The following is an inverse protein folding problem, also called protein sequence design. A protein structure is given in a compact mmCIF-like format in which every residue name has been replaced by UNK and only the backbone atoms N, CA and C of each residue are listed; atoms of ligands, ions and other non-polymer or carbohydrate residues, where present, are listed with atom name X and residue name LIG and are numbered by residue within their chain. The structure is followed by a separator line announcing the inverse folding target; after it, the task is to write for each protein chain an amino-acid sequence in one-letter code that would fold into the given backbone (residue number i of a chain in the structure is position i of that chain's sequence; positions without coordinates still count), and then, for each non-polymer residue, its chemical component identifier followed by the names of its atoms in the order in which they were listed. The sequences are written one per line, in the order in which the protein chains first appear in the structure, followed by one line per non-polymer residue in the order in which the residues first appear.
data_IF_510338453233
#
_entry.id   IF_510338453233
#
_cell.length_a   1.000
_cell.length_b   1.000
_cell.length_c   1.000
_cell.angle_alpha   90.00
_cell.angle_beta   90.00
_cell.angle_gamma   90.00
#
_symmetry.space_group_name_H-M   'P 1'
#
loop_
_entity.id
_entity.type
_entity.pdbx_description
1 polymer ?
#
# COMPACT_ATOMS: atom_id res chain seq x y z
N UNK A 1 -9.48 -0.16 30.24
CA UNK A 1 -9.34 -0.56 28.34
C UNK A 1 -8.94 -1.83 27.97
N UNK A 2 -9.61 -2.81 27.37
CA UNK A 2 -8.28 -3.70 27.34
C UNK A 2 -7.18 -3.55 26.09
N UNK A 3 -6.40 -4.14 26.23
CA UNK A 3 -4.97 -3.41 25.23
C UNK A 3 -6.02 -4.37 24.19
N UNK A 4 -5.84 -4.27 22.51
CA UNK A 4 -5.91 -4.72 21.51
C UNK A 4 -4.23 -5.88 21.83
N UNK A 5 -5.40 -7.10 21.63
CA UNK A 5 -3.54 -7.71 21.56
C UNK A 5 -3.54 -8.41 19.87
N UNK A 6 -3.58 -7.54 18.92
CA UNK A 6 -3.06 -7.48 17.54
C UNK A 6 -1.78 -7.66 17.24
N UNK A 7 -0.50 -8.25 17.32
CA UNK A 7 0.63 -8.59 17.11
C UNK A 7 1.37 -8.17 15.33
N UNK A 8 0.11 -8.89 14.75
CA UNK A 8 0.40 -9.26 13.39
C UNK A 8 -1.06 -8.58 12.89
N UNK A 9 -1.83 -7.13 13.16
CA UNK A 9 -2.25 -6.31 12.31
C UNK A 9 -2.00 -5.16 11.56
N UNK A 10 -2.78 -4.52 10.99
CA UNK A 10 -2.48 -3.25 10.44
C UNK A 10 -4.11 -2.56 10.46
N UNK A 11 -4.01 -1.42 10.99
CA UNK A 11 -5.30 -0.54 11.04
C UNK A 11 -5.07 0.44 10.46
N UNK A 12 -6.26 0.48 8.96
CA UNK A 12 -6.12 1.71 8.79
C UNK A 12 -7.53 2.34 8.51
N UNK A 13 -7.72 3.78 8.39
CA UNK A 13 -8.94 4.42 8.00
C UNK A 13 -8.55 5.80 7.09
N UNK A 14 -9.87 5.76 6.82
CA UNK A 14 -9.73 7.15 5.48
C UNK A 14 -10.10 8.53 6.58
N UNK A 15 -10.75 8.32 7.59
CA UNK A 15 -10.60 9.22 9.06
C UNK A 15 -8.88 9.30 9.72
N UNK A 16 -8.73 11.00 9.59
CA UNK A 16 -7.22 10.69 10.42
C UNK A 16 -7.26 10.78 11.69
N UNK A 17 -8.45 11.38 12.62
CA UNK A 17 -8.54 11.38 13.80
C UNK A 17 -8.42 9.88 14.22
N UNK A 18 -9.42 8.90 13.89
CA UNK A 18 -9.10 7.12 14.14
C UNK A 18 -7.27 7.37 14.02
N UNK A 19 -6.94 7.29 12.50
CA UNK A 19 -6.16 6.73 12.66
C UNK A 19 -4.91 7.30 13.93
N UNK A 20 -4.56 8.99 13.87
CA UNK A 20 -4.05 9.63 15.26
C UNK A 20 -4.68 8.78 16.11
N UNK A 21 -5.79 8.12 16.73
CA UNK A 21 -6.30 7.85 17.94
C UNK A 21 -5.62 6.50 18.04
N UNK A 22 -5.64 5.72 16.86
CA UNK A 22 -5.19 4.41 17.37
C UNK A 22 -3.80 4.15 17.34
N UNK A 23 -2.59 4.84 16.98
CA UNK A 23 -1.13 5.51 16.86
C UNK A 23 -1.09 5.85 18.33
N UNK A 24 -2.22 6.60 19.22
CA UNK A 24 -1.64 7.10 20.43
C UNK A 24 -2.10 5.65 21.70
N UNK A 25 -3.04 4.95 21.13
CA UNK A 25 -3.72 3.94 21.57
C UNK A 25 -2.55 2.66 21.83
N UNK A 26 -1.79 2.46 20.80
CA UNK A 26 -0.91 1.55 21.22
C UNK A 26 0.46 1.54 19.84
N UNK A 27 1.40 1.43 20.28
CA UNK A 27 2.72 1.36 19.54
C UNK A 27 3.10 0.22 18.57
N UNK A 28 2.17 -0.68 19.30
CA UNK A 28 2.57 -1.80 18.55
C UNK A 28 1.41 -2.48 16.95
N UNK A 29 0.59 -1.60 17.25
CA UNK A 29 -0.20 -1.85 15.79
C UNK A 29 -0.13 -1.19 14.75
N UNK A 30 0.56 -1.84 13.51
CA UNK A 30 0.80 -0.47 12.35
C UNK A 30 -0.28 0.13 12.09
N UNK A 31 0.06 1.13 11.74
CA UNK A 31 -1.24 1.88 11.27
C UNK A 31 -0.96 2.41 10.20
N UNK A 32 -2.10 2.84 9.19
CA UNK A 32 -2.79 3.37 7.88
C UNK A 32 -3.13 4.49 7.78
N UNK A 33 -3.26 5.21 6.77
CA UNK A 33 -4.10 6.38 6.44
C UNK A 33 -4.40 6.33 4.70
N UNK A 34 -5.18 6.80 4.72
CA UNK A 34 -5.69 6.72 2.80
C UNK A 34 -5.58 7.78 2.08
N UNK A 35 -4.73 7.64 1.17
CA UNK A 35 -4.53 8.62 -0.41
C UNK A 35 -5.27 8.28 -1.34
N UNK A 36 -6.18 10.03 -1.58
CA UNK A 36 -7.04 9.40 -2.37
C UNK A 36 -7.37 10.84 -3.05
N UNK A 37 -7.61 11.23 -4.49
CA UNK A 37 -8.29 12.31 -5.43
C UNK A 37 -9.88 12.19 -4.46
N UNK A 38 -10.46 13.15 -4.41
CA UNK A 38 -11.77 13.51 -3.97
C UNK A 38 -12.66 13.49 -5.27
N UNK A 39 -13.70 13.25 -5.69
CA UNK A 39 -14.08 12.69 -6.62
C UNK A 39 -14.83 14.11 -7.26
N UNK A 40 -15.59 14.73 -5.86
CA UNK A 40 -16.22 16.10 -6.36
C UNK A 40 -15.33 17.05 -6.69
N UNK A 41 -14.31 17.21 -5.85
CA UNK A 41 -13.07 18.39 -5.98
C UNK A 41 -12.16 18.35 -6.68
N UNK A 42 -11.47 16.96 -7.46
CA UNK A 42 -10.16 16.49 -7.76
C UNK A 42 -8.86 17.01 -7.12
N UNK A 43 -9.53 17.50 -5.75
CA UNK A 43 -8.76 17.44 -4.63
C UNK A 43 -7.92 16.22 -4.22
N UNK A 44 -6.56 16.06 -4.27
CA UNK A 44 -5.20 15.18 -3.90
C UNK A 44 -5.59 14.97 -2.29
N UNK A 45 -5.94 14.20 -1.45
CA UNK A 45 -5.04 14.21 -0.21
C UNK A 45 -3.59 14.80 -0.04
N UNK A 46 -2.88 15.20 0.88
CA UNK A 46 -1.81 15.66 1.41
C UNK A 46 -1.17 14.50 1.34
N UNK A 47 0.12 14.07 1.08
CA UNK A 47 0.90 12.69 1.32
C UNK A 47 1.80 12.80 2.68
N UNK A 48 2.18 12.15 3.71
CA UNK A 48 2.90 12.46 5.21
C UNK A 48 1.88 12.85 5.93
N UNK A 49 0.96 13.45 6.02
CA UNK A 49 0.02 13.89 6.91
C UNK A 49 -0.06 13.34 8.19
N UNK A 50 0.08 12.05 8.06
CA UNK A 50 -0.49 11.31 9.19
C UNK A 50 1.07 10.86 10.20
N UNK A 51 2.15 11.73 10.92
CA UNK A 51 3.01 10.94 11.66
C UNK A 51 2.66 10.08 12.52
N UNK A 52 3.77 9.23 12.30
CA UNK A 52 3.90 7.89 13.27
C UNK A 52 3.11 6.58 12.75
N UNK A 53 2.20 7.00 11.34
CA UNK A 53 1.61 6.22 10.26
C UNK A 53 2.70 5.05 9.65
N UNK A 54 2.94 3.87 9.40
CA UNK A 54 3.69 3.22 8.89
C UNK A 54 3.02 2.68 7.30
N UNK A 55 1.64 2.40 7.05
CA UNK A 55 1.51 2.54 5.71
C UNK A 55 0.60 4.00 5.33
N UNK A 56 0.46 3.93 4.03
CA UNK A 56 -0.26 4.83 3.17
C UNK A 56 -0.85 3.64 2.23
N UNK A 57 -2.37 4.07 2.54
CA UNK A 57 -3.06 2.96 1.52
C UNK A 57 -3.69 3.82 0.22
N UNK A 58 -3.18 4.18 -0.71
CA UNK A 58 -3.08 5.39 -2.12
C UNK A 58 -3.84 4.27 -3.04
N UNK A 59 -4.78 5.27 -3.67
CA UNK A 59 -6.07 5.26 -5.02
C UNK A 59 -4.35 5.06 -6.03
N UNK A 60 -4.85 3.79 -6.81
CA UNK A 60 -4.07 3.23 -7.48
C UNK A 60 -3.33 3.89 -8.85
N UNK A 61 -4.33 5.01 -9.26
CA UNK A 61 -4.01 5.72 -10.61
C UNK A 61 -2.69 6.56 -9.58
N UNK A 62 -2.62 6.78 -8.80
CA UNK A 62 -2.20 8.09 -8.13
C UNK A 62 -0.64 7.17 -7.70
N UNK A 63 -0.32 6.63 -8.24
CA UNK A 63 1.33 5.51 -8.15
C UNK A 63 2.03 5.77 -9.10
N UNK A 64 3.23 6.24 -9.11
CA UNK A 64 4.34 6.32 -10.09
C UNK A 64 5.34 6.49 -9.21
N UNK A 65 6.36 6.01 -9.91
CA UNK A 65 7.85 5.93 -9.07
C UNK A 65 8.24 7.01 -8.53
N UNK A 66 8.18 8.20 -8.89
CA UNK A 66 7.91 9.18 -8.07
C UNK A 66 7.61 9.16 -6.67
N UNK A 67 6.16 9.01 -6.64
CA UNK A 67 5.36 8.73 -5.49
C UNK A 67 6.09 7.53 -4.58
N UNK A 68 6.44 6.43 -5.13
CA UNK A 68 6.72 5.29 -4.19
C UNK A 68 8.34 5.75 -3.59
N UNK A 69 9.08 6.74 -4.64
CA UNK A 69 10.73 7.11 -3.93
C UNK A 69 10.20 7.97 -2.84
N UNK A 70 9.17 8.79 -3.07
CA UNK A 70 9.27 9.88 -1.93
C UNK A 70 8.07 8.48 -0.40
N UNK A 71 7.73 8.11 -0.60
CA UNK A 71 7.37 7.00 0.32
C UNK A 71 8.38 6.27 0.93
N UNK A 72 8.67 5.96 0.39
CA UNK A 72 9.59 4.50 1.00
C UNK A 72 11.27 5.63 1.07
N UNK A 73 11.50 6.40 1.01
CA UNK A 73 12.86 7.26 1.84
C UNK A 73 11.96 8.30 3.29
N UNK A 74 10.90 7.82 3.10
CA UNK A 74 10.51 7.96 4.78
C UNK A 74 9.88 7.23 5.17
N UNK A 75 10.59 5.37 4.96
CA UNK A 75 10.35 4.55 4.82
C UNK A 75 9.00 3.95 5.57
N UNK A 76 7.40 4.74 4.47
CA UNK A 76 5.93 4.22 4.74
C UNK A 76 6.06 3.15 3.79
N UNK A 77 5.56 2.09 3.84
CA UNK A 77 4.61 1.15 3.22
C UNK A 77 3.64 1.78 1.98
N UNK A 78 3.25 1.50 0.76
CA UNK A 78 2.50 1.43 0.15
C UNK A 78 1.60 0.55 -0.39
N UNK A 79 0.42 0.73 -0.45
CA UNK A 79 -0.66 -0.70 -0.28
C UNK A 79 -1.29 0.40 -1.15
N UNK A 80 -1.44 0.25 -2.44
CA UNK A 80 -2.40 0.07 -3.46
C UNK A 80 -4.09 -0.54 -2.88
N UNK A 81 -5.15 0.49 -3.85
CA UNK A 81 -6.28 -0.03 -3.34
C UNK A 81 -7.25 0.52 -4.52
N UNK A 82 -8.40 -0.18 -5.00
CA UNK A 82 -8.40 -1.23 -5.07
C UNK A 82 -8.22 -1.64 -6.73
N UNK A 83 -7.53 -2.79 -6.92
CA UNK A 83 -6.52 -2.74 -8.13
C UNK A 83 -7.17 -4.42 -8.78
N UNK A 84 -8.38 -4.03 -9.99
CA UNK A 84 -9.11 -5.30 -10.20
C UNK A 84 -8.50 -5.56 -11.59
N UNK A 85 -7.96 -4.50 -12.31
CA UNK A 85 -7.19 -5.33 -13.90
C UNK A 85 -5.94 -5.23 -13.69
N UNK A 86 -5.73 -6.31 -14.75
CA UNK A 86 -4.56 -6.93 -14.97
C UNK A 86 -3.17 -5.96 -15.15
N UNK A 87 -3.88 -4.96 -16.26
CA UNK A 87 -2.68 -3.66 -16.48
C UNK A 87 -2.19 -2.68 -15.29
N UNK A 88 -2.89 -2.40 -14.68
CA UNK A 88 -2.81 -1.77 -13.32
C UNK A 88 -2.04 -2.93 -12.17
N UNK A 89 -2.57 -4.07 -12.01
CA UNK A 89 -1.82 -5.15 -11.37
C UNK A 89 0.11 -5.02 -11.66
N UNK A 90 0.04 -5.32 -13.05
CA UNK A 90 1.72 -5.97 -13.57
C UNK A 90 2.06 -4.16 -13.87
N UNK A 91 1.92 -3.34 -13.43
CA UNK A 91 2.51 -1.85 -13.38
C UNK A 91 2.57 -1.45 -12.05
N UNK A 92 1.64 -1.57 -11.03
CA UNK A 92 2.35 -1.92 -9.50
C UNK A 92 3.38 -2.42 -9.10
N UNK A 93 3.37 -4.07 -9.70
CA UNK A 93 4.30 -4.83 -9.65
C UNK A 93 5.68 -4.22 -9.95
N UNK A 94 5.92 -3.81 -11.25
CA UNK A 94 6.91 -3.28 -11.63
C UNK A 94 7.25 -1.86 -10.85
N UNK A 95 6.14 -1.04 -10.62
CA UNK A 95 6.38 0.10 -9.56
C UNK A 95 6.69 0.09 -8.02
N UNK A 96 7.32 -1.47 -7.89
CA UNK A 96 7.41 -2.07 -6.33
C UNK A 96 6.45 -1.31 -5.05
N UNK A 97 5.38 -1.59 -5.15
CA UNK A 97 4.55 -1.52 -4.50
C UNK A 97 4.73 -2.64 -3.36
N UNK A 98 4.71 -2.46 -1.94
CA UNK A 98 4.70 -3.32 -0.66
C UNK A 98 3.19 -3.79 -0.64
N UNK A 99 2.23 -3.65 -1.25
CA UNK A 99 1.23 -4.51 -1.32
C UNK A 99 -0.10 -3.96 -2.13
N UNK A 100 -0.79 -4.96 -2.90
CA UNK A 100 -1.89 -4.78 -3.81
C UNK A 100 -3.24 -5.55 -3.20
N UNK A 101 -4.08 -4.60 -2.90
CA UNK A 101 -5.65 -5.06 -2.27
C UNK A 101 -6.40 -5.00 -3.55
N UNK A 102 -7.10 -6.07 -3.79
CA UNK A 102 -7.84 -6.54 -5.15
C UNK A 102 -8.98 -7.14 -4.55
N UNK A 103 -10.13 -7.35 -5.66
CA UNK A 103 -10.84 -7.92 -5.21
C UNK A 103 -10.98 -9.42 -6.27
N UNK A 104 -9.93 -9.76 -7.10
CA UNK A 104 -9.46 -10.90 -7.60
C UNK A 104 -7.91 -11.23 -7.26
N UNK A 105 -7.98 -11.58 -6.06
CA UNK A 105 -6.76 -12.70 -6.12
C UNK A 105 -6.39 -13.50 -6.69
N UNK A 106 -6.75 -14.07 -7.11
CA UNK A 106 -6.20 -15.06 -8.25
C UNK A 106 -5.48 -15.08 -9.44
N UNK A 107 -6.00 -13.82 -10.02
CA UNK A 107 -5.42 -13.01 -10.72
C UNK A 107 -4.24 -12.37 -10.87
N UNK A 108 -4.14 -11.62 -9.42
CA UNK A 108 -2.78 -11.06 -8.98
C UNK A 108 -1.83 -11.94 -8.29
N UNK A 109 -2.15 -13.42 -8.12
CA UNK A 109 -1.27 -14.59 -7.94
C UNK A 109 -0.20 -15.18 -9.00
N UNK A 110 -1.41 -15.42 -10.26
CA UNK A 110 -0.81 -15.42 -11.43
C UNK A 110 0.32 -14.65 -12.22
N UNK A 111 -0.81 -13.76 -12.19
CA UNK A 111 0.65 -12.36 -13.02
C UNK A 111 2.05 -12.64 -12.15
N UNK A 112 2.24 -12.68 -10.52
CA UNK A 112 3.14 -12.43 -9.92
C UNK A 112 4.10 -13.81 -10.27
N UNK A 113 3.24 -15.07 -10.58
CA UNK A 113 4.18 -16.14 -10.99
C UNK A 113 4.59 -16.24 -12.39
N UNK A 114 3.77 -15.38 -13.14
CA UNK A 114 3.96 -15.38 -14.75
C UNK A 114 5.37 -14.53 -14.55
N UNK A 115 5.22 -13.32 -13.55
CA UNK A 115 6.29 -12.26 -14.11
C UNK A 115 7.84 -13.09 -13.30
N UNK A 116 7.46 -14.11 -12.12
CA UNK A 116 8.70 -14.54 -11.29
C UNK A 116 9.22 -15.86 -12.37
N UNK A 117 8.32 -16.58 -13.32
CA UNK A 117 8.59 -17.22 -14.31
C UNK A 117 9.82 -16.45 -15.65
N UNK A 118 9.28 -15.77 -16.07
CA UNK A 118 9.42 -14.72 -16.95
C UNK A 118 10.97 -14.58 -16.65
N UNK A 119 11.28 -13.84 -15.66
CA UNK A 119 12.42 -13.59 -14.71
C UNK A 119 13.65 -14.39 -14.85
N UNK A 120 13.48 -15.59 -14.40
CA UNK A 120 13.96 -16.81 -14.21
C UNK A 120 14.46 -17.33 -15.51
N UNK A 121 13.96 -17.38 -16.80
CA UNK A 121 13.94 -17.87 -17.82
C UNK A 121 14.64 -16.54 -18.25
N UNK A 122 14.90 -15.27 -18.27
CA UNK A 122 15.52 -14.71 -18.81
C UNK A 122 17.55 -14.26 -18.19
N UNK A 123 17.31 -15.43 -17.24
CA UNK A 123 18.46 -15.47 -16.08
C UNK A 123 18.36 -14.86 -15.17
N UNK A 124 18.19 -14.07 -14.48
CA UNK A 124 17.96 -13.08 -13.67
C UNK A 124 18.10 -14.40 -12.41
N UNK A 125 18.50 -13.87 -11.29
CA UNK A 125 18.19 -14.33 -9.40
C UNK A 125 17.17 -13.97 -9.01
N UNK A 126 16.06 -14.48 -8.44
CA UNK A 126 15.69 -13.74 -6.95
C UNK A 126 16.42 -13.94 -5.44
N UNK A 127 16.33 -12.88 -5.33
CA UNK A 127 16.94 -12.44 -3.96
C UNK A 127 16.38 -14.15 -2.90
N UNK A 128 17.40 -14.18 -1.96
CA UNK A 128 17.43 -15.18 -0.85
C UNK A 128 16.07 -14.84 0.14
#
# INVERSE_FOLDING_TARGET
VEQAECRNCIVWAKSDNLARDVIKLSSEIAVGYIVMIEPSTGARSTLLRIKGAEVVGVYHPLIDENLMKALHRRRKKVYAWTVDDAESMERLLFEHVDAIVTSNPTLLQRLMQDSKTQCLEEGFSLPD
#
